data_IF_393169229148
#
_entry.id   IF_393169229148
#
_cell.length_a   1.000
_cell.length_b   1.000
_cell.length_c   1.000
_cell.angle_alpha   90.00
_cell.angle_beta   90.00
_cell.angle_gamma   90.00
#
_symmetry.space_group_name_H-M   'P 1'
#
loop_
_entity.id
_entity.type
_entity.pdbx_description
1 polymer ?
#
# COMPACT_ATOMS: atom_id res chain seq x y z
N UNK A 1 -8.50 28.81 1.02
CA UNK A 1 -7.90 28.62 1.89
C UNK A 1 -7.98 27.33 2.52
N UNK A 2 -7.35 26.39 2.01
CA UNK A 2 -7.25 25.13 2.28
C UNK A 2 -6.42 24.29 2.89
N UNK A 3 -6.56 24.21 3.87
CA UNK A 3 -4.85 23.86 5.09
C UNK A 3 -4.77 22.16 5.05
N UNK A 4 -4.32 21.92 3.55
CA UNK A 4 -4.11 20.42 3.70
C UNK A 4 -3.29 20.05 4.38
N UNK A 5 -2.92 19.57 5.46
CA UNK A 5 -2.17 18.97 6.34
C UNK A 5 -0.90 18.39 5.64
N UNK A 6 0.05 19.55 5.26
CA UNK A 6 1.35 18.36 4.46
C UNK A 6 2.10 17.58 5.42
N UNK A 7 1.28 16.32 5.87
CA UNK A 7 1.86 14.95 6.45
C UNK A 7 3.04 14.76 5.36
N UNK A 8 4.05 15.34 5.38
CA UNK A 8 5.43 15.30 4.44
C UNK A 8 6.04 14.18 4.07
N UNK A 9 5.34 12.94 4.06
CA UNK A 9 5.87 11.89 3.22
C UNK A 9 4.84 11.71 1.93
N UNK A 10 5.80 11.20 0.98
CA UNK A 10 5.73 11.04 -0.17
C UNK A 10 4.79 9.35 0.00
N UNK A 11 3.92 8.53 -1.27
CA UNK A 11 2.86 7.79 -1.01
C UNK A 11 4.00 6.75 -0.81
N UNK A 12 3.48 5.71 0.20
CA UNK A 12 4.80 4.38 0.40
C UNK A 12 3.60 3.25 0.19
N UNK A 13 4.37 2.65 -0.26
CA UNK A 13 3.71 1.11 -0.27
C UNK A 13 4.30 -0.05 0.39
N UNK A 14 3.73 -0.27 1.86
CA UNK A 14 4.47 -1.41 2.80
C UNK A 14 3.84 -3.04 2.00
N UNK A 15 5.09 -4.02 2.07
CA UNK A 15 4.22 -5.33 2.04
C UNK A 15 5.94 -5.73 3.03
N UNK A 16 5.23 -7.42 2.55
CA UNK A 16 6.18 -8.59 4.08
C UNK A 16 6.73 -9.56 2.85
N UNK A 17 7.13 -8.98 1.50
CA UNK A 17 8.05 -9.91 0.94
C UNK A 17 7.42 -10.91 -0.22
N UNK A 18 5.97 -11.27 0.09
CA UNK A 18 5.68 -12.17 -0.30
C UNK A 18 5.43 -12.07 -2.07
N UNK A 19 5.58 -13.58 -3.15
CA UNK A 19 5.83 -13.42 -4.02
C UNK A 19 4.62 -12.52 -5.13
N UNK A 20 3.78 -12.20 -4.60
CA UNK A 20 2.71 -11.55 -5.15
C UNK A 20 3.06 -9.74 -4.92
N UNK A 21 3.53 -9.69 -3.63
CA UNK A 21 3.98 -8.09 -3.06
C UNK A 21 5.05 -7.46 -4.05
N UNK A 22 6.36 -8.72 -4.69
CA UNK A 22 7.36 -8.42 -5.22
C UNK A 22 7.07 -8.24 -6.30
N UNK A 23 6.16 -8.80 -7.29
CA UNK A 23 5.73 -8.23 -8.56
C UNK A 23 4.58 -7.04 -8.62
N UNK A 24 4.27 -6.37 -7.44
CA UNK A 24 3.90 -5.27 -7.63
C UNK A 24 4.67 -4.76 -7.27
N UNK A 25 5.89 -4.49 -6.51
CA UNK A 25 6.41 -3.71 -6.25
C UNK A 25 7.79 -3.40 -7.41
N UNK A 26 7.82 -4.44 -7.78
CA UNK A 26 9.12 -4.38 -9.39
C UNK A 26 7.83 -3.77 -10.31
N UNK A 27 6.58 -3.65 -10.54
CA UNK A 27 5.72 -2.87 -11.36
C UNK A 27 5.72 -1.37 -11.00
N UNK A 28 5.20 -1.07 -9.53
CA UNK A 28 5.09 0.18 -9.25
C UNK A 28 6.65 0.96 -9.55
N UNK A 29 7.71 -0.05 -8.83
CA UNK A 29 9.04 0.60 -8.84
C UNK A 29 9.26 1.37 -10.38
N UNK A 30 9.08 1.25 -11.33
CA UNK A 30 8.83 0.91 -12.85
C UNK A 30 7.91 1.93 -13.29
N UNK A 31 6.52 2.47 -12.51
CA UNK A 31 5.37 2.87 -13.38
C UNK A 31 5.24 4.65 -12.36
N UNK A 32 5.59 4.28 -11.00
CA UNK A 32 5.25 5.23 -10.05
C UNK A 32 6.42 6.21 -9.58
N UNK A 33 7.02 7.15 -10.08
CA UNK A 33 8.42 7.66 -10.01
C UNK A 33 7.84 8.57 -8.61
N UNK A 34 8.62 8.17 -7.10
CA UNK A 34 8.10 9.03 -6.37
C UNK A 34 7.38 7.83 -5.38
N UNK A 35 6.75 6.91 -5.57
CA UNK A 35 6.25 6.07 -4.10
C UNK A 35 7.42 5.20 -3.57
N UNK A 36 7.07 5.62 -2.65
CA UNK A 36 8.50 4.61 -1.72
C UNK A 36 8.05 3.29 -1.47
N UNK A 37 8.86 2.01 -1.98
CA UNK A 37 8.07 0.92 -1.99
C UNK A 37 9.21 0.45 -0.14
N UNK A 38 8.26 -0.26 0.51
CA UNK A 38 9.08 -0.80 1.83
C UNK A 38 8.64 -2.18 2.08
N UNK A 39 9.15 -2.81 2.09
CA UNK A 39 9.84 -4.33 2.40
C UNK A 39 9.79 -4.21 3.74
N UNK A 40 8.65 -4.79 4.74
CA UNK A 40 8.83 -4.62 6.16
C UNK A 40 9.69 -5.70 6.72
N UNK A 41 9.59 -6.94 5.99
CA UNK A 41 10.31 -8.06 6.99
C UNK A 41 11.96 -7.94 6.72
N UNK A 42 12.48 -6.83 6.16
CA UNK A 42 13.94 -6.87 6.04
C UNK A 42 14.22 -5.19 7.37
N UNK A 43 13.33 -4.57 7.33
CA UNK A 43 13.31 -3.13 8.84
C UNK A 43 12.61 -3.12 9.77
N UNK A 44 12.82 -3.62 10.63
CA UNK A 44 11.98 -3.30 11.81
C UNK A 44 12.04 -2.01 12.12
N UNK A 45 12.39 -0.93 11.92
CA UNK A 45 12.17 0.50 12.22
C UNK A 45 10.66 1.03 11.40
N UNK A 46 10.92 0.60 9.75
CA UNK A 46 10.24 0.59 9.29
C UNK A 46 8.73 0.16 9.53
N UNK A 47 8.59 -1.40 10.40
CA UNK A 47 7.47 -1.73 11.16
C UNK A 47 6.78 -0.51 12.13
N UNK A 48 7.38 0.12 13.09
CA UNK A 48 7.27 1.01 13.82
C UNK A 48 6.50 2.33 13.33
N UNK A 49 6.88 2.41 12.29
CA UNK A 49 6.55 3.67 11.25
C UNK A 49 4.80 3.32 10.93
N UNK A 50 5.09 1.78 10.18
CA UNK A 50 3.84 2.03 9.82
C UNK A 50 2.38 1.44 10.47
N UNK A 51 3.23 1.60 11.82
CA UNK A 51 2.35 0.75 12.68
C UNK A 51 1.64 2.30 13.05
N UNK A 52 2.40 3.43 13.72
CA UNK A 52 2.09 4.70 13.77
C UNK A 52 1.34 5.38 12.77
N UNK A 53 1.32 5.15 11.86
CA UNK A 53 0.30 5.70 10.23
C UNK A 53 -0.45 4.87 9.93
N UNK A 54 -1.24 3.95 10.92
CA UNK A 54 -2.38 3.20 10.99
C UNK A 54 -2.28 1.57 10.09
N UNK A 55 -0.92 1.46 9.58
CA UNK A 55 -1.31 -0.03 9.17
C UNK A 55 -1.55 -1.07 9.73
N UNK A 56 -2.45 -1.86 9.52
CA UNK A 56 -2.56 -3.15 10.32
C UNK A 56 -2.42 -4.36 9.64
N UNK A 57 -2.51 -4.02 8.07
CA UNK A 57 -2.13 -5.39 7.09
C UNK A 57 -1.75 -5.36 6.42
N UNK A 58 -0.94 -5.73 5.45
CA UNK A 58 -0.17 -5.83 4.28
C UNK A 58 -0.68 -6.68 2.86
N UNK A 59 -0.45 -6.40 2.24
CA UNK A 59 0.28 -4.97 1.62
C UNK A 59 -0.69 -4.24 1.67
N UNK A 60 0.08 -2.78 1.77
CA UNK A 60 -0.88 -1.76 2.07
C UNK A 60 -0.16 -0.46 1.28
N UNK A 61 -1.02 0.22 0.60
CA UNK A 61 -0.79 1.59 0.73
C UNK A 61 -1.08 3.00 1.27
N UNK A 62 -0.31 3.75 2.15
CA UNK A 62 -0.44 4.76 2.68
C UNK A 62 -0.03 6.11 1.51
N UNK A 63 -1.20 7.14 0.52
CA UNK A 63 -0.81 8.05 0.56
C UNK A 63 -1.86 9.25 0.57
N UNK A 64 -1.74 10.68 0.39
CA UNK A 64 -2.62 11.38 0.77
C UNK A 64 -3.58 11.18 2.11
N UNK A 65 -2.86 10.95 3.34
CA UNK A 65 -3.10 10.45 4.54
C UNK A 65 -4.34 9.48 4.84
N UNK A 66 -4.12 8.86 3.99
CA UNK A 66 -5.35 7.56 3.61
C UNK A 66 -4.30 5.97 3.99
N UNK A 67 -4.80 5.15 4.40
CA UNK A 67 -4.07 3.92 4.47
C UNK A 67 -5.14 2.82 3.70
N UNK A 68 -4.92 2.19 2.63
CA UNK A 68 -4.92 1.53 2.06
C UNK A 68 -4.89 0.39 1.95
N UNK A 69 -5.35 -0.75 2.93
CA UNK A 69 -5.04 -2.43 2.54
C UNK A 69 -5.32 -2.59 1.51
N UNK A 70 -4.17 -3.63 0.73
CA UNK A 70 -5.11 -4.26 -1.00
C UNK A 70 -4.48 -5.66 -0.10
N UNK A 71 -5.83 -6.14 -0.12
CA UNK A 71 -6.46 -7.57 -0.09
C UNK A 71 -6.99 -7.98 -0.87
N UNK A 72 -7.33 -9.41 -1.55
CA UNK A 72 -8.26 -10.03 -2.22
C UNK A 72 -9.55 -10.04 -1.80
N UNK A 73 -10.85 -9.22 -2.02
CA UNK A 73 -11.71 -9.31 -1.33
C UNK A 73 -13.21 -9.78 -2.51
N UNK A 74 -13.04 -9.95 -3.71
CA UNK A 74 -13.56 -10.72 -4.40
C UNK A 74 -13.22 -11.03 -5.58
N UNK A 75 -14.03 -12.70 -6.32
CA UNK A 75 -13.50 -12.50 -8.04
C UNK A 75 -14.43 -12.05 -8.61
N UNK A 76 -13.52 -12.07 -9.79
CA UNK A 76 -14.21 -10.74 -10.97
C UNK A 76 -15.46 -11.74 -11.22
N UNK A 77 -15.80 -12.99 -11.37
CA UNK A 77 -16.55 -14.07 -11.37
C UNK A 77 -17.80 -13.72 -10.97
N UNK A 78 -17.90 -13.49 -9.46
CA UNK A 78 -19.32 -12.65 -8.88
C UNK A 78 -19.87 -11.63 -9.20
N UNK A 79 -19.03 -10.91 -9.31
CA UNK A 79 -19.55 -9.46 -10.10
C UNK A 79 -19.97 -10.10 -11.03
N UNK A 80 -19.61 -10.41 -12.25
CA UNK A 80 -20.04 -10.70 -13.48
C UNK A 80 -21.89 -11.31 -13.35
N UNK A 81 -21.61 -12.38 -12.16
CA UNK A 81 -23.23 -12.91 -11.90
C UNK A 81 -23.69 -12.01 -11.38
N UNK A 82 -24.28 -11.24 -10.64
CA UNK A 82 -24.82 -9.75 -10.31
C UNK A 82 -25.05 -8.79 -11.36
N UNK A 83 -24.20 -9.12 -12.40
CA UNK A 83 -24.71 -8.00 -13.40
C UNK A 83 -25.89 -8.06 -14.71
N UNK A 84 -26.75 -8.68 -14.10
CA UNK A 84 -27.80 -8.97 -14.86
C UNK A 84 -29.32 -8.90 -14.28
#
# INVERSE_FOLDING_TARGET
>A
MNDTIETGFGPTFYHDGCSTCLQIADIFGRLMPGLAIVDLSKDAARIAEAEMLGVSVLPCLVADGEVLPVSQHSMLSELAEGAH
#
